data_IF_582790527115
#
_entry.id   IF_582790527115
#
_cell.length_a   1.000
_cell.length_b   1.000
_cell.length_c   1.000
_cell.angle_alpha   90.00
_cell.angle_beta   90.00
_cell.angle_gamma   90.00
#
_symmetry.space_group_name_H-M   'P 1'
#
loop_
_entity.id
_entity.type
_entity.pdbx_description
1 polymer ?
#
# COMPACT_ATOMS: atom_id res chain seq x y z
N UNK A 1 18.20 2.29 11.37
CA UNK A 1 17.12 2.67 10.43
C UNK A 1 15.73 1.78 9.98
N UNK A 2 15.15 2.74 9.83
CA UNK A 2 13.72 1.94 9.74
C UNK A 2 13.76 1.01 8.38
N UNK A 3 13.09 0.04 8.18
CA UNK A 3 13.29 -0.92 6.86
C UNK A 3 12.45 0.28 5.55
N UNK A 4 12.90 -0.01 4.77
CA UNK A 4 12.20 0.57 2.85
C UNK A 4 10.85 -0.09 2.97
N UNK A 5 10.95 -0.85 3.29
CA UNK A 5 9.45 -1.69 3.53
C UNK A 5 9.13 -2.69 4.23
N UNK A 6 8.22 -2.74 4.61
CA UNK A 6 7.34 -4.14 5.97
C UNK A 6 6.22 -4.26 5.70
N UNK A 7 5.87 -5.38 5.79
CA UNK A 7 4.26 -6.31 5.85
C UNK A 7 4.11 -5.96 6.89
N UNK A 8 2.99 -5.68 6.78
CA UNK A 8 1.68 -5.28 8.24
C UNK A 8 0.85 -6.51 8.37
N UNK A 9 0.30 -7.13 7.39
CA UNK A 9 -0.81 -8.12 7.25
C UNK A 9 -1.19 -9.02 6.11
N UNK A 10 -1.31 -9.88 6.27
CA UNK A 10 -1.27 -10.83 4.82
C UNK A 10 -2.69 -11.70 5.06
N UNK A 11 -3.45 -11.94 3.98
CA UNK A 11 -4.83 -12.73 3.78
C UNK A 11 -5.03 -13.34 2.87
N UNK A 12 -5.33 -14.53 2.66
CA UNK A 12 -6.08 -15.12 1.27
C UNK A 12 -7.02 -14.66 1.55
N UNK A 13 -7.59 -14.33 0.18
CA UNK A 13 -9.51 -13.66 -0.02
C UNK A 13 -9.81 -14.34 -1.56
N UNK A 14 -11.03 -14.04 -1.48
CA UNK A 14 -11.79 -14.71 -2.54
C UNK A 14 -11.39 -13.86 -3.99
N UNK A 15 -10.82 -12.59 -3.97
CA UNK A 15 -10.57 -12.05 -5.16
C UNK A 15 -8.60 -12.80 -5.19
N UNK A 16 -8.21 -12.84 -3.75
CA UNK A 16 -6.88 -13.24 -3.80
C UNK A 16 -6.22 -12.55 -3.19
N UNK A 17 -4.67 -12.84 -3.22
CA UNK A 17 -4.10 -12.29 -2.17
C UNK A 17 -3.92 -11.00 -1.78
N UNK A 18 -4.60 -10.68 -0.47
CA UNK A 18 -4.34 -9.54 0.26
C UNK A 18 -3.08 -9.10 1.07
N UNK A 19 -2.19 -7.92 0.52
CA UNK A 19 -1.40 -7.68 1.52
C UNK A 19 -1.48 -5.96 1.75
N UNK A 20 -0.69 -5.91 3.21
CA UNK A 20 -0.99 -4.63 3.35
C UNK A 20 0.40 -4.52 3.76
N UNK A 21 1.32 -3.24 3.46
CA UNK A 21 2.26 -3.08 3.58
C UNK A 21 2.79 -1.51 3.60
N UNK A 22 3.83 -1.12 4.32
CA UNK A 22 4.33 -0.14 4.67
C UNK A 22 5.65 0.16 4.02
N UNK A 23 5.39 1.37 3.23
CA UNK A 23 6.89 1.55 2.70
C UNK A 23 7.47 3.16 2.97
N UNK A 24 8.89 3.49 2.85
CA UNK A 24 8.92 4.52 3.31
C UNK A 24 9.44 5.49 2.10
N UNK A 25 8.74 6.75 1.84
CA UNK A 25 9.48 7.56 0.92
C UNK A 25 10.29 8.45 1.45
N UNK A 26 11.79 8.07 0.59
CA UNK A 26 12.88 8.93 1.22
C UNK A 26 12.55 9.93 0.68
N UNK A 27 12.31 10.84 -0.34
CA UNK A 27 12.37 11.86 -0.57
C UNK A 27 11.13 12.89 -0.13
N UNK A 28 10.32 12.36 0.75
CA UNK A 28 9.19 12.81 1.07
C UNK A 28 9.24 12.60 2.78
N UNK A 29 10.28 12.16 3.06
CA UNK A 29 10.41 11.58 4.87
C UNK A 29 9.07 10.98 5.13
N UNK A 30 8.34 9.87 4.30
CA UNK A 30 7.26 9.74 5.27
C UNK A 30 7.30 8.03 4.95
N UNK A 31 6.32 7.71 5.52
CA UNK A 31 5.95 6.21 5.05
C UNK A 31 4.47 6.64 4.37
N UNK A 32 4.27 5.52 3.74
CA UNK A 32 2.68 4.80 3.27
C UNK A 32 2.54 3.78 3.15
N UNK A 33 1.00 3.85 3.36
CA UNK A 33 0.81 2.47 3.83
C UNK A 33 -0.51 2.00 2.48
N UNK A 34 0.10 0.88 1.61
CA UNK A 34 -0.18 0.11 0.54
C UNK A 34 -1.08 -1.09 0.61
N UNK A 35 -2.10 -1.27 -0.07
CA UNK A 35 -3.11 -2.51 -0.25
C UNK A 35 -2.32 -3.07 -1.51
N UNK A 36 -2.09 -4.00 -1.60
CA UNK A 36 -1.60 -5.27 -2.52
C UNK A 36 -2.31 -6.34 -3.16
N UNK A 37 -3.15 -6.25 -4.12
CA UNK A 37 -4.32 -7.19 -4.62
C UNK A 37 -3.35 -8.31 -5.80
N UNK A 38 -2.84 -9.43 -5.71
CA UNK A 38 -2.65 -10.35 -6.32
C UNK A 38 -1.23 -9.71 -7.26
N UNK A 39 -0.25 -9.56 -6.83
CA UNK A 39 1.13 -8.58 -6.35
C UNK A 39 1.02 -6.82 -7.22
N UNK A 40 -0.32 -6.62 -7.50
CA UNK A 40 -0.95 -5.37 -8.42
C UNK A 40 -1.48 -4.31 -7.14
N UNK A 41 -0.57 -2.81 -7.52
CA UNK A 41 -0.94 -2.06 -6.18
C UNK A 41 -2.53 -2.12 -6.51
N UNK A 42 -3.38 -2.13 -5.59
CA UNK A 42 -4.96 -1.22 -5.18
C UNK A 42 -4.97 -0.26 -4.82
N UNK A 43 -4.41 0.33 -3.66
CA UNK A 43 -4.76 1.58 -3.16
C UNK A 43 -3.78 2.06 -2.33
N UNK A 44 -3.48 2.98 -1.83
CA UNK A 44 -2.79 3.41 -0.54
C UNK A 44 -3.55 5.04 0.10
N UNK A 45 -3.05 5.32 1.02
CA UNK A 45 -3.43 6.60 1.77
C UNK A 45 -2.71 7.67 1.49
N UNK A 46 -1.56 7.76 0.81
CA UNK A 46 -1.27 8.81 -0.50
C UNK A 46 -2.20 9.31 -1.05
N UNK A 47 -2.45 8.36 -1.82
CA UNK A 47 -3.22 8.55 -3.69
C UNK A 47 -4.46 8.61 -3.19
N UNK A 48 -5.22 9.18 -2.12
CA UNK A 48 -6.60 9.47 -2.17
C UNK A 48 -7.92 10.24 -3.14
N UNK A 49 -6.59 11.49 -3.09
CA UNK A 49 -7.46 12.29 -4.12
C UNK A 49 -7.17 11.95 -5.10
N UNK A 50 -6.72 11.18 -6.04
CA UNK A 50 -6.55 10.59 -7.69
C UNK A 50 -7.67 9.89 -7.54
N UNK A 51 -7.87 9.26 -6.28
CA UNK A 51 -9.13 7.95 -6.18
C UNK A 51 -10.40 8.11 -6.33
N UNK A 52 -10.55 9.39 -5.44
CA UNK A 52 -12.06 10.35 -5.87
C UNK A 52 -12.03 11.02 -6.60
N UNK A 53 -10.86 11.51 -7.29
CA UNK A 53 -11.31 12.26 -9.03
C UNK A 53 -11.83 10.92 -10.46
N UNK A 54 -11.53 10.13 -10.14
CA UNK A 54 -12.24 9.34 -11.29
C UNK A 54 -13.14 8.43 -10.54
N UNK A 55 -14.03 8.27 -9.88
CA UNK A 55 -14.99 7.80 -8.87
C UNK A 55 -16.44 9.11 -9.46
#
# INVERSE_FOLDING_TARGET
>A
MPPLFEELDYRQTALGELILRRRRIMKLDRDVVEVILNDEHLMSDMFTASEIALA
#
